data_IF_868842942533
#
_entry.id   IF_868842942533
#
_cell.length_a   1.000
_cell.length_b   1.000
_cell.length_c   1.000
_cell.angle_alpha   90.00
_cell.angle_beta   90.00
_cell.angle_gamma   90.00
#
_symmetry.space_group_name_H-M   'P 1'
#
loop_
_entity.id
_entity.type
_entity.pdbx_description
1 polymer ?
#
# COMPACT_ATOMS: atom_id res chain seq x y z
N UNK A 1 31.12 9.68 25.58
CA UNK A 1 30.28 10.48 24.48
C UNK A 1 30.14 9.63 23.33
N UNK A 2 29.06 8.20 23.02
CA UNK A 2 28.97 7.85 22.40
C UNK A 2 26.87 7.57 21.98
N UNK A 3 26.32 8.69 22.12
CA UNK A 3 24.96 8.88 21.66
C UNK A 3 24.79 9.60 20.54
N UNK A 4 24.11 9.65 19.85
CA UNK A 4 23.80 9.64 18.38
C UNK A 4 24.41 9.58 17.62
N UNK A 5 24.60 8.08 17.71
CA UNK A 5 24.85 7.13 15.61
C UNK A 5 23.35 6.93 15.38
N UNK A 6 23.12 7.91 14.29
CA UNK A 6 21.33 7.19 13.44
C UNK A 6 21.76 6.07 12.95
N UNK A 7 21.69 4.40 13.22
CA UNK A 7 21.32 3.40 13.56
C UNK A 7 20.89 3.06 14.75
N UNK A 8 20.71 3.96 16.10
CA UNK A 8 20.18 3.88 16.85
C UNK A 8 19.13 4.30 17.10
N UNK A 9 17.98 4.35 16.02
CA UNK A 9 16.87 3.75 16.41
C UNK A 9 16.37 2.78 17.24
N UNK A 10 16.29 3.10 18.06
CA UNK A 10 15.97 2.03 19.77
C UNK A 10 14.39 1.57 19.15
N UNK A 11 14.00 1.24 17.95
CA UNK A 11 13.21 0.27 18.37
C UNK A 11 13.67 -0.52 19.34
N UNK A 12 12.86 -0.46 20.72
CA UNK A 12 12.94 -1.30 21.70
C UNK A 12 12.63 -2.75 21.18
N UNK A 13 13.86 -3.67 20.43
CA UNK A 13 13.11 -4.60 20.46
C UNK A 13 13.27 -5.12 21.44
N UNK A 14 12.12 -6.12 21.88
CA UNK A 14 12.05 -6.75 22.74
C UNK A 14 13.22 -7.77 22.42
N UNK A 15 14.06 -7.80 23.91
CA UNK A 15 14.75 -9.22 23.63
C UNK A 15 14.22 -10.60 23.51
N UNK A 16 14.67 -11.64 22.63
CA UNK A 16 13.76 -13.07 22.22
C UNK A 16 13.42 -13.82 23.67
N UNK A 17 14.45 -13.06 25.33
CA UNK A 17 14.35 -13.60 25.86
C UNK A 17 13.21 -12.49 26.86
N UNK A 18 13.10 -11.45 26.67
CA UNK A 18 12.08 -10.83 27.10
C UNK A 18 10.81 -10.97 26.69
N UNK A 19 10.68 -11.39 25.58
CA UNK A 19 9.28 -12.06 24.87
C UNK A 19 9.00 -13.56 25.62
N UNK A 20 10.10 -14.29 25.55
CA UNK A 20 9.96 -15.48 26.20
C UNK A 20 9.50 -15.28 28.07
N UNK A 21 9.97 -14.90 28.94
CA UNK A 21 9.33 -14.13 29.43
C UNK A 21 8.04 -13.89 29.96
N UNK A 22 7.66 -13.20 28.47
CA UNK A 22 6.23 -12.76 28.64
C UNK A 22 5.45 -13.94 28.50
N UNK A 23 5.83 -14.70 27.18
CA UNK A 23 5.42 -16.04 27.27
C UNK A 23 4.56 -16.86 28.43
N UNK A 24 5.78 -16.95 29.28
CA UNK A 24 5.66 -17.85 30.62
C UNK A 24 4.77 -17.27 31.74
N UNK A 25 4.75 -15.76 31.39
CA UNK A 25 3.56 -15.29 32.30
C UNK A 25 2.24 -15.46 32.09
N UNK A 26 2.19 -14.88 30.21
CA UNK A 26 0.99 -15.16 29.71
C UNK A 26 0.07 -16.61 29.95
N UNK A 27 1.33 -17.66 29.89
CA UNK A 27 0.31 -18.88 30.19
C UNK A 27 0.05 -19.32 31.31
N UNK A 28 0.64 -19.03 32.36
CA UNK A 28 0.33 -18.36 33.78
C UNK A 28 -0.95 -17.67 34.22
N UNK A 29 -1.29 -16.76 33.14
CA UNK A 29 -2.47 -15.94 33.09
C UNK A 29 -3.98 -16.85 32.43
N UNK A 30 -3.22 -17.65 31.22
CA UNK A 30 -4.03 -18.28 30.46
C UNK A 30 -4.93 -19.51 32.00
N UNK A 31 -3.70 -20.28 32.45
CA UNK A 31 -4.17 -21.29 33.33
C UNK A 31 -5.17 -20.81 34.36
N UNK A 32 -4.70 -19.49 34.94
CA UNK A 32 -5.64 -19.35 36.11
C UNK A 32 -6.96 -18.81 35.52
N UNK A 33 -7.67 -17.98 34.40
CA UNK A 33 -8.51 -17.45 33.35
C UNK A 33 -9.18 -19.14 33.26
N UNK A 34 -8.68 -19.89 33.21
CA UNK A 34 -8.84 -21.32 33.29
C UNK A 34 -10.00 -21.96 34.61
N UNK A 35 -9.01 -21.69 35.35
CA UNK A 35 -9.16 -22.60 36.52
C UNK A 35 -10.51 -21.58 37.38
N UNK A 36 -10.30 -19.83 37.52
CA UNK A 36 -11.43 -19.43 37.83
C UNK A 36 -12.37 -19.25 36.89
N UNK A 37 -12.60 -19.52 35.58
CA UNK A 37 -13.60 -19.70 34.92
C UNK A 37 -14.12 -18.56 34.05
N UNK A 38 -13.30 -17.78 34.20
CA UNK A 38 -12.90 -16.04 33.20
C UNK A 38 -12.77 -16.30 32.08
N UNK A 39 -13.53 -16.39 31.58
CA UNK A 39 -13.72 -16.28 30.02
C UNK A 39 -12.81 -15.14 29.24
N UNK A 40 -13.01 -13.97 29.59
CA UNK A 40 -12.60 -12.57 29.32
C UNK A 40 -11.16 -12.80 29.43
N UNK A 41 -10.42 -13.13 30.80
CA UNK A 41 -9.33 -12.73 30.89
C UNK A 41 -8.52 -14.34 29.62
N UNK A 42 -9.55 -15.42 29.86
CA UNK A 42 -9.00 -16.04 28.68
C UNK A 42 -8.94 -16.03 27.57
N UNK A 43 -9.87 -15.22 26.38
CA UNK A 43 -10.16 -14.18 25.26
C UNK A 43 -8.59 -13.81 25.18
N UNK A 44 -8.16 -12.71 26.44
CA UNK A 44 -7.14 -11.69 26.21
C UNK A 44 -5.60 -12.53 26.53
N UNK A 45 -5.81 -13.44 27.22
CA UNK A 45 -3.96 -14.41 27.11
C UNK A 45 -4.19 -14.80 25.77
N UNK A 46 -5.40 -15.57 25.74
CA UNK A 46 -5.00 -16.21 24.46
C UNK A 46 -4.36 -15.19 23.23
N UNK A 47 -5.05 -14.50 22.91
CA UNK A 47 -4.98 -13.43 21.86
C UNK A 47 -3.20 -12.95 22.41
N UNK A 48 -2.98 -12.20 23.50
CA UNK A 48 -1.77 -11.75 23.81
C UNK A 48 -0.52 -13.24 23.27
N UNK A 49 -0.41 -14.45 24.02
CA UNK A 49 -0.08 -15.73 23.31
C UNK A 49 0.01 -15.63 22.07
N UNK A 50 -1.13 -15.25 21.46
CA UNK A 50 -1.08 -15.48 19.31
C UNK A 50 -0.21 -14.52 19.14
N UNK A 51 0.32 -13.22 19.90
CA UNK A 51 0.56 -12.04 19.01
C UNK A 51 2.48 -12.65 19.29
N UNK A 52 2.53 -12.93 21.01
CA UNK A 52 3.77 -13.12 21.15
C UNK A 52 4.92 -14.38 20.67
N UNK A 53 4.06 -15.13 19.89
CA UNK A 53 4.43 -16.34 19.24
C UNK A 53 4.66 -16.16 18.05
N UNK A 54 4.11 -14.91 17.24
CA UNK A 54 4.19 -13.58 15.83
C UNK A 54 5.57 -13.46 16.44
N UNK A 55 5.99 -12.62 17.35
CA UNK A 55 6.92 -11.91 17.20
C UNK A 55 8.42 -12.96 17.51
N UNK A 56 8.12 -14.09 18.06
CA UNK A 56 9.31 -15.51 17.89
C UNK A 56 9.28 -15.89 16.85
N UNK A 57 8.38 -15.48 15.70
CA UNK A 57 8.72 -16.38 14.49
C UNK A 57 8.14 -17.99 14.54
N UNK A 58 7.36 -18.37 15.69
CA UNK A 58 6.87 -19.52 15.62
C UNK A 58 5.48 -19.39 15.44
N UNK A 59 4.91 -18.80 13.75
CA UNK A 59 3.71 -18.82 13.36
C UNK A 59 3.14 -19.75 13.69
N UNK A 60 3.04 -21.40 13.62
CA UNK A 60 2.28 -22.61 14.12
C UNK A 60 1.65 -21.80 15.57
N UNK A 61 2.25 -21.96 16.52
CA UNK A 61 2.00 -21.86 17.80
C UNK A 61 1.10 -20.82 17.75
N UNK A 62 1.66 -19.18 17.13
CA UNK A 62 0.63 -18.56 17.38
C UNK A 62 -1.01 -18.23 16.38
N UNK A 63 -0.56 -18.96 15.47
CA UNK A 63 -2.01 -19.26 14.53
C UNK A 63 -2.89 -20.27 15.48
N UNK A 64 -2.56 -21.59 16.32
CA UNK A 64 -3.41 -22.24 17.32
C UNK A 64 -3.58 -21.06 18.42
N UNK A 65 -3.06 -20.48 19.04
CA UNK A 65 -3.52 -19.06 20.05
C UNK A 65 -4.57 -18.56 19.31
N UNK A 66 -4.32 -17.85 18.12
CA UNK A 66 -5.49 -17.35 17.42
C UNK A 66 -6.45 -17.57 17.07
N UNK A 67 -6.73 -19.15 16.12
CA UNK A 67 -7.50 -19.83 16.34
C UNK A 67 -8.50 -20.17 17.73
N UNK A 68 -8.02 -20.23 18.74
CA UNK A 68 -8.89 -20.24 20.03
C UNK A 68 -9.31 -19.48 20.28
N UNK A 69 -8.56 -18.27 20.05
CA UNK A 69 -9.18 -17.03 20.33
C UNK A 69 -9.99 -16.46 19.89
N UNK A 70 -10.53 -16.91 18.98
CA UNK A 70 -11.14 -16.60 17.97
C UNK A 70 -12.60 -17.55 18.00
N UNK A 71 -12.45 -18.62 18.30
CA UNK A 71 -13.28 -19.78 18.64
C UNK A 71 -13.90 -18.79 19.96
N UNK A 72 -13.18 -18.83 20.81
CA UNK A 72 -13.78 -18.19 22.26
C UNK A 72 -14.67 -16.94 22.12
N UNK A 73 -13.75 -15.59 21.28
CA UNK A 73 -14.72 -14.55 20.50
C UNK A 73 -15.77 -15.01 20.13
N UNK A 74 -16.12 -15.63 19.23
CA UNK A 74 -17.64 -16.20 18.71
C UNK A 74 -18.47 -16.60 19.70
N UNK A 75 -17.91 -17.83 20.45
CA UNK A 75 -18.98 -18.22 21.50
C UNK A 75 -19.27 -16.98 22.22
N UNK A 76 -18.44 -16.52 22.90
CA UNK A 76 -18.83 -15.12 23.26
C UNK A 76 -19.41 -14.13 22.87
N UNK A 77 -19.64 -13.64 21.63
CA UNK A 77 -20.72 -12.77 20.89
C UNK A 77 -19.65 -11.64 21.25
N UNK A 78 -18.48 -11.52 21.07
CA UNK A 78 -17.15 -10.50 21.16
C UNK A 78 -17.09 -10.12 20.05
N UNK A 79 -17.16 -9.71 19.27
CA UNK A 79 -16.98 -8.82 17.54
C UNK A 79 -15.56 -8.61 17.87
N UNK A 80 -15.36 -7.80 18.87
CA UNK A 80 -14.19 -6.84 18.96
C UNK A 80 -13.01 -7.40 19.44
N UNK A 81 -13.23 -8.65 20.00
CA UNK A 81 -12.36 -10.06 19.85
C UNK A 81 -11.85 -10.57 18.60
N UNK A 82 -13.41 -11.13 18.24
CA UNK A 82 -13.44 -12.20 16.91
C UNK A 82 -12.98 -11.38 15.33
N UNK A 83 -13.10 -9.83 15.16
CA UNK A 83 -12.29 -9.24 14.47
C UNK A 83 -10.94 -9.14 14.46
N UNK A 84 -10.54 -9.01 15.85
CA UNK A 84 -9.08 -9.17 15.94
C UNK A 84 -8.41 -10.00 15.90
N UNK A 85 -8.99 -11.53 16.26
CA UNK A 85 -8.46 -12.52 16.05
C UNK A 85 -8.67 -12.99 14.38
N UNK A 86 -9.65 -12.54 13.22
CA UNK A 86 -9.65 -12.21 11.93
C UNK A 86 -8.54 -11.74 11.76
N UNK A 87 -8.17 -10.21 11.93
CA UNK A 87 -6.99 -9.69 11.61
C UNK A 87 -5.75 -10.01 11.77
N UNK A 88 -5.47 -11.01 12.71
CA UNK A 88 -3.76 -11.34 13.05
C UNK A 88 -4.00 -12.60 12.29
N UNK A 89 -4.96 -13.62 12.32
CA UNK A 89 -4.79 -14.84 11.08
C UNK A 89 -4.29 -14.31 9.66
N UNK A 90 -5.11 -13.57 9.54
CA UNK A 90 -4.99 -12.52 8.06
C UNK A 90 -3.88 -12.57 7.71
N UNK A 91 -3.26 -12.00 8.87
CA UNK A 91 -1.58 -11.28 8.78
C UNK A 91 -0.74 -12.40 8.68
N UNK A 92 -0.93 -13.75 9.44
CA UNK A 92 0.33 -14.69 9.44
C UNK A 92 -0.52 -15.60 8.17
N UNK A 93 -1.72 -15.86 7.75
CA UNK A 93 -1.61 -16.52 6.74
C UNK A 93 -0.95 -15.67 5.32
N UNK A 94 -1.12 -14.46 5.19
CA UNK A 94 -0.16 -13.25 4.28
C UNK A 94 1.19 -13.85 4.66
N UNK A 95 1.52 -14.01 5.24
CA UNK A 95 3.43 -14.11 5.91
C UNK A 95 4.08 -16.11 5.39
N UNK A 96 2.60 -16.54 5.55
CA UNK A 96 3.01 -18.13 5.27
C UNK A 96 2.47 -18.60 4.04
N UNK A 97 2.17 -16.95 3.21
CA UNK A 97 1.61 -17.55 1.50
C UNK A 97 0.71 -18.12 1.32
N UNK A 98 -0.23 -18.54 2.36
CA UNK A 98 -1.87 -18.76 2.53
C UNK A 98 -2.61 -17.37 1.83
N UNK A 99 -2.19 -16.73 0.43
CA UNK A 99 -3.37 -15.37 0.26
C UNK A 99 -4.35 -15.90 0.49
N UNK A 100 -5.38 -16.70 -0.32
CA UNK A 100 -7.03 -17.55 -0.16
C UNK A 100 -7.43 -16.69 1.63
N UNK A 101 -6.66 -17.79 2.00
CA UNK A 101 -7.24 -18.12 3.34
C UNK A 101 -7.00 -16.32 3.96
N UNK A 102 -5.49 -15.63 3.85
CA UNK A 102 -5.62 -14.57 4.51
C UNK A 102 -6.73 -13.34 4.16
N UNK A 103 -7.00 -13.30 2.81
CA UNK A 103 -7.98 -12.53 2.34
C UNK A 103 -9.33 -13.22 3.36
N UNK A 104 -9.55 -14.48 2.94
CA UNK A 104 -10.84 -14.59 4.00
C UNK A 104 -10.88 -14.16 5.03
N UNK A 105 -9.96 -14.48 5.85
CA UNK A 105 -10.11 -13.65 7.14
C UNK A 105 -9.80 -12.36 7.34
N UNK A 106 -9.28 -11.41 6.77
CA UNK A 106 -8.74 -9.79 6.53
C UNK A 106 -10.90 -9.44 5.99
N UNK A 107 -11.71 -10.33 5.06
CA UNK A 107 -12.58 -9.64 4.42
C UNK A 107 -13.81 -9.83 5.86
N UNK A 108 -13.26 -11.24 6.68
CA UNK A 108 -14.36 -11.67 8.00
C UNK A 108 -14.26 -10.01 8.76
N UNK A 109 -12.95 -10.10 9.08
CA UNK A 109 -12.34 -8.82 10.08
C UNK A 109 -13.00 -7.37 9.47
N UNK A 110 -13.42 -7.08 8.33
CA UNK A 110 -13.53 -6.29 7.40
C UNK A 110 -14.98 -5.78 7.52
N UNK A 111 -16.25 -6.85 7.36
CA UNK A 111 -16.94 -6.94 7.72
C UNK A 111 -17.70 -6.29 9.00
N UNK A 112 -16.93 -7.22 10.17
CA UNK A 112 -17.63 -6.86 11.59
C UNK A 112 -17.19 -5.21 11.84
N UNK A 113 -15.90 -5.04 11.16
CA UNK A 113 -15.43 -3.45 11.00
C UNK A 113 -16.37 -2.43 10.55
N UNK A 114 -16.96 -2.74 9.25
CA UNK A 114 -17.80 -1.73 8.53
C UNK A 114 -19.31 -1.54 9.26
N UNK A 115 -19.82 -2.93 9.90
CA UNK A 115 -21.35 -3.05 10.82
C UNK A 115 -21.38 -1.87 11.82
N UNK A 116 -20.36 -1.89 12.37
CA UNK A 116 -19.87 -0.53 13.84
C UNK A 116 -19.09 0.57 13.49
N UNK A 117 -19.05 1.12 11.98
CA UNK A 117 -18.25 2.10 11.74
C UNK A 117 -16.99 2.11 12.37
N UNK A 118 -15.85 0.99 12.50
CA UNK A 118 -15.19 1.25 13.05
C UNK A 118 -13.55 1.64 12.52
N UNK A 119 -13.35 2.64 12.25
CA UNK A 119 -12.70 3.62 11.51
C UNK A 119 -11.30 3.02 11.37
N UNK A 120 -10.86 3.19 12.85
CA UNK A 120 -9.12 2.40 12.61
C UNK A 120 -8.68 1.43 12.13
N UNK A 121 -9.75 0.39 12.68
CA UNK A 121 -9.84 -0.84 12.28
C UNK A 121 -9.76 -1.16 10.83
N UNK A 122 -10.40 -0.09 9.87
CA UNK A 122 -11.15 -0.51 8.51
C UNK A 122 -9.55 0.15 7.78
N UNK A 123 -8.93 1.15 7.94
CA UNK A 123 -7.47 1.34 7.59
C UNK A 123 -6.62 0.40 7.45
N UNK A 124 -6.13 -0.09 9.03
CA UNK A 124 -5.52 -1.36 8.76
C UNK A 124 -5.53 -2.54 7.93
N UNK A 125 -6.89 -2.84 7.83
CA UNK A 125 -7.54 -4.18 7.27
C UNK A 125 -7.29 -3.66 6.15
N UNK A 126 -7.82 -2.21 5.05
CA UNK A 126 -7.92 -2.37 3.88
C UNK A 126 -6.40 -2.24 3.47
N UNK A 127 -5.44 -1.46 4.09
CA UNK A 127 -3.75 -2.01 3.81
C UNK A 127 -3.36 -3.00 3.97
N UNK A 128 -3.88 -4.13 4.65
CA UNK A 128 -3.58 -5.69 4.45
C UNK A 128 -4.03 -6.16 3.08
N UNK A 129 -5.42 -5.95 2.90
CA UNK A 129 -5.91 -6.64 1.80
C UNK A 129 -5.31 -5.49 0.67
N UNK A 130 -4.96 -4.72 0.36
CA UNK A 130 -4.20 -4.14 -0.64
C UNK A 130 -2.78 -4.78 -0.95
N UNK A 131 -2.01 -4.71 -0.19
CA UNK A 131 -0.93 -5.65 -0.20
C UNK A 131 -1.14 -7.14 -0.65
N UNK A 132 -2.41 -7.87 -0.09
CA UNK A 132 -2.36 -8.84 -0.93
C UNK A 132 -2.82 -9.03 -2.08
N UNK A 133 -3.25 -8.45 -2.52
CA UNK A 133 -3.93 -8.16 -3.63
C UNK A 133 -3.21 -7.87 -4.59
N UNK A 134 -1.57 -6.97 -4.25
CA UNK A 134 -0.21 -6.42 -5.03
C UNK A 134 0.12 -7.56 -5.36
N UNK A 135 0.55 -8.18 -3.98
CA UNK A 135 1.27 -9.49 -4.28
C UNK A 135 0.69 -10.55 -5.05
N UNK A 136 -0.57 -11.01 -5.32
CA UNK A 136 -1.28 -11.37 -6.65
C UNK A 136 -1.45 -10.81 -8.28
N UNK A 137 -0.70 -9.44 -8.05
CA UNK A 137 -0.81 -9.09 -9.15
C UNK A 137 -2.03 -8.47 -9.98
N UNK A 138 -3.30 -8.47 -9.02
CA UNK A 138 -4.49 -7.94 -8.96
C UNK A 138 -4.55 -6.14 -8.34
N UNK A 139 -4.02 -5.71 -9.67
CA UNK A 139 -3.67 -4.00 -8.74
C UNK A 139 -5.15 -3.41 -8.93
N UNK A 140 -6.15 -3.83 -9.43
CA UNK A 140 -7.55 -2.97 -9.69
C UNK A 140 -7.84 -2.89 -7.96
N UNK A 141 -7.79 -4.08 -7.56
CA UNK A 141 -8.06 -4.11 -6.83
C UNK A 141 -7.40 -3.84 -5.55
N UNK A 142 -6.45 -3.70 -5.22
CA UNK A 142 -5.27 -2.90 -4.75
C UNK A 142 -5.71 -1.54 -4.62
N UNK A 143 -6.27 -0.95 -5.51
CA UNK A 143 -6.38 0.60 -5.76
C UNK A 143 -7.10 0.90 -5.08
N UNK A 144 -8.55 0.04 -5.20
CA UNK A 144 -9.44 -0.01 -4.27
C UNK A 144 -9.67 0.09 -2.90
N UNK A 145 -8.85 -0.95 -2.83
CA UNK A 145 -8.18 -0.87 -0.91
C UNK A 145 -7.70 0.35 -0.44
N UNK A 146 -6.51 0.97 -1.50
CA UNK A 146 -6.01 2.03 -1.09
C UNK A 146 -6.78 3.37 -1.35
N UNK A 147 -7.68 3.22 -2.55
CA UNK A 147 -8.75 4.54 -2.07
C UNK A 147 -9.65 4.48 -0.81
N UNK A 148 -10.01 3.43 -0.09
CA UNK A 148 -11.30 3.34 0.77
C UNK A 148 -10.30 3.31 1.93
N UNK A 149 -8.67 3.03 2.31
CA UNK A 149 -7.88 3.55 3.10
C UNK A 149 -7.78 4.89 3.11
N UNK A 150 -7.70 6.03 1.82
CA UNK A 150 -7.13 7.18 1.96
C UNK A 150 -8.52 7.83 2.49
N UNK A 151 -9.98 7.39 2.06
CA UNK A 151 -11.01 7.91 2.60
C UNK A 151 -11.03 7.88 4.05
N UNK A 152 -10.89 6.84 4.89
CA UNK A 152 -11.14 6.33 6.22
C UNK A 152 -9.91 7.21 6.74
N UNK A 153 -8.95 7.52 6.15
CA UNK A 153 -7.49 8.26 6.56
C UNK A 153 -8.08 9.93 7.02
N UNK A 154 -8.78 9.78 5.60
CA UNK A 154 -9.07 11.32 5.36
C UNK A 154 -10.36 11.99 6.86
N UNK A 155 -11.26 10.39 7.08
CA UNK A 155 -12.28 10.96 8.19
C UNK A 155 -11.40 11.35 9.69
N UNK A 156 -10.68 10.33 9.63
CA UNK A 156 -9.87 10.32 11.48
C UNK A 156 -9.17 11.09 11.02
N UNK A 157 -8.50 12.29 10.38
CA UNK A 157 -7.30 13.45 10.21
C UNK A 157 -5.96 12.78 10.29
N UNK A 158 -5.82 11.30 9.92
CA UNK A 158 -4.86 10.72 10.10
C UNK A 158 -3.73 11.21 8.79
N UNK A 159 -2.60 12.29 9.08
CA UNK A 159 -1.70 12.70 8.08
C UNK A 159 -0.89 11.92 7.72
N UNK A 160 0.05 10.96 8.80
CA UNK A 160 0.88 9.40 8.17
C UNK A 160 -0.24 8.38 7.68
N UNK A 161 -1.64 8.25 7.78
CA UNK A 161 -2.23 6.89 7.03
C UNK A 161 -2.99 7.46 5.14
N UNK A 162 -2.81 9.06 5.40
CA UNK A 162 -3.37 9.51 4.06
C UNK A 162 -2.07 9.48 3.27
N UNK A 163 -1.01 9.79 3.55
CA UNK A 163 0.21 9.86 2.64
C UNK A 163 0.84 8.75 2.57
N UNK A 164 0.58 7.73 3.25
CA UNK A 164 0.64 6.36 2.92
C UNK A 164 -0.25 5.60 2.02
N UNK A 165 -1.38 6.30 1.75
CA UNK A 165 -2.54 5.45 0.89
C UNK A 165 -2.06 5.95 -0.57
N UNK A 166 -1.55 7.74 -0.40
CA UNK A 166 -1.26 8.09 -1.35
C UNK A 166 -0.26 7.70 -2.25
N UNK A 167 0.52 7.75 -1.27
CA UNK A 167 2.10 6.77 -1.78
C UNK A 167 1.53 4.97 -2.70
N UNK A 168 1.03 4.36 -2.24
CA UNK A 168 0.45 3.29 -2.57
C UNK A 168 -0.36 3.76 -3.82
N UNK A 169 -1.12 4.65 -4.07
CA UNK A 169 -1.87 4.97 -4.85
C UNK A 169 -1.14 5.51 -6.10
N UNK A 170 0.34 6.23 -6.16
CA UNK A 170 0.97 6.80 -6.87
C UNK A 170 1.97 5.66 -7.77
N UNK A 171 2.33 4.94 -6.96
CA UNK A 171 2.98 3.38 -7.35
C UNK A 171 2.27 2.35 -8.22
N UNK A 172 1.25 1.83 -7.56
CA UNK A 172 0.06 1.32 -8.19
C UNK A 172 -0.14 1.96 -9.31
N UNK A 173 -0.79 2.82 -10.13
CA UNK A 173 -1.11 3.96 -10.86
C UNK A 173 0.73 3.72 -11.70
N UNK A 174 1.53 3.91 -11.64
CA UNK A 174 2.62 4.22 -11.98
C UNK A 174 2.91 2.64 -12.51
N UNK A 175 2.80 1.67 -12.03
CA UNK A 175 3.37 0.27 -12.61
C UNK A 175 2.15 0.02 -13.70
N UNK A 176 0.80 0.35 -13.34
CA UNK A 176 -0.33 0.04 -14.71
C UNK A 176 0.09 1.26 -15.65
N UNK A 177 0.86 2.18 -15.64
CA UNK A 177 0.81 3.02 -17.17
C UNK A 177 0.31 4.14 -16.82
N UNK A 178 -0.68 4.43 -15.97
CA UNK A 178 -1.77 5.61 -15.52
C UNK A 178 -0.74 6.89 -15.25
N UNK A 179 0.16 7.52 -15.62
CA UNK A 179 1.10 8.02 -15.21
C UNK A 179 0.01 9.55 -14.76
N UNK A 180 -0.79 10.51 -15.49
CA UNK A 180 -1.64 11.66 -15.09
C UNK A 180 -2.31 11.35 -13.25
N UNK A 181 -2.78 9.97 -13.39
CA UNK A 181 -2.84 9.95 -12.12
C UNK A 181 -1.89 9.46 -10.77
N UNK A 182 -0.88 8.74 -11.90
CA UNK A 182 -0.16 8.67 -10.49
C UNK A 182 0.71 9.70 -9.87
N UNK A 183 1.54 11.01 -10.68
CA UNK A 183 1.51 12.35 -10.55
C UNK A 183 0.72 12.97 -10.21
N UNK A 184 -0.61 12.74 -9.85
CA UNK A 184 -1.71 13.44 -9.23
C UNK A 184 -1.93 12.56 -7.18
N UNK A 185 -1.42 11.79 -7.79
CA UNK A 185 -1.44 11.10 -6.55
C UNK A 185 -0.24 11.34 -5.74
N UNK A 186 1.12 11.96 -6.17
CA UNK A 186 2.58 12.06 -5.64
C UNK A 186 2.26 13.79 -4.95
N UNK A 187 1.80 14.14 -6.04
CA UNK A 187 1.79 15.84 -5.88
C UNK A 187 0.67 16.08 -4.50
N UNK A 188 -0.24 15.52 -4.46
CA UNK A 188 -1.35 15.60 -2.96
C UNK A 188 -0.62 14.87 -2.15
N UNK A 189 0.03 13.53 -2.05
CA UNK A 189 1.49 13.59 -1.23
C UNK A 189 2.28 14.69 -0.60
N UNK A 190 3.08 15.08 -1.49
CA UNK A 190 3.80 16.03 -1.03
C UNK A 190 3.19 17.62 -0.35
N UNK A 191 2.30 17.96 -0.94
CA UNK A 191 1.23 18.82 -0.40
C UNK A 191 1.31 18.74 1.09
N UNK A 192 0.97 17.10 2.01
CA UNK A 192 0.86 16.96 3.03
C UNK A 192 2.48 16.66 3.20
N UNK A 193 3.19 16.66 2.88
CA UNK A 193 4.70 16.63 3.89
C UNK A 193 5.10 17.95 3.75
N UNK A 194 5.02 19.27 2.79
CA UNK A 194 5.25 20.29 2.92
C UNK A 194 4.32 20.86 4.16
N UNK A 195 3.40 20.42 4.12
CA UNK A 195 2.64 21.43 5.10
C UNK A 195 3.05 20.54 6.50
N UNK A 196 3.22 19.68 6.47
CA UNK A 196 3.90 19.22 7.55
C UNK A 196 5.22 19.45 8.13
N UNK A 197 6.23 20.06 6.83
CA UNK A 197 7.57 20.63 7.49
C UNK A 197 7.33 22.05 7.52
N UNK A 198 6.65 22.80 7.19
CA UNK A 198 5.94 24.27 7.53
C UNK A 198 5.79 24.65 8.95
N UNK A 199 4.61 23.63 9.23
CA UNK A 199 4.56 23.34 11.16
C UNK A 199 5.49 22.83 12.09
N UNK A 200 6.85 21.98 11.40
CA UNK A 200 7.81 22.51 12.28
C UNK A 200 8.54 23.00 12.51
N UNK A 201 8.85 23.77 11.26
CA UNK A 201 9.74 24.90 10.95
C UNK A 201 9.43 26.24 11.69
N UNK A 202 7.50 26.37 11.82
CA UNK A 202 7.31 27.67 13.15
C UNK A 202 6.67 26.81 14.04
N UNK A 203 7.59 25.92 14.58
CA UNK A 203 7.28 25.50 15.89
C UNK A 203 8.66 25.66 16.52
N UNK A 204 9.99 25.29 15.41
CA UNK A 204 11.41 25.65 16.28
C UNK A 204 11.76 26.68 16.22
N UNK A 205 10.98 27.68 15.50
CA UNK A 205 10.90 29.44 16.07
C UNK A 205 9.99 30.11 17.04
N UNK A 206 9.58 28.86 17.84
CA UNK A 206 8.81 28.93 19.31
C UNK A 206 9.22 28.13 20.32
N UNK A 207 9.88 27.13 20.48
CA UNK A 207 10.82 26.41 20.92
C UNK A 207 12.32 26.08 20.75
N UNK A 208 13.02 26.68 21.59
CA UNK A 208 14.53 26.90 21.52
C UNK A 208 14.51 25.41 23.18
N UNK A 209 14.84 24.23 22.53
CA UNK A 209 15.28 22.64 22.94
C UNK A 209 14.28 21.75 23.49
N UNK A 210 14.12 21.09 21.96
CA UNK A 210 13.72 19.82 21.98
C UNK A 210 14.45 19.14 21.18
N UNK A 211 15.56 18.20 21.31
CA UNK A 211 16.26 17.40 20.20
C UNK A 211 15.43 16.05 20.40
N UNK A 212 14.79 16.27 18.90
CA UNK A 212 14.29 14.88 18.45
C UNK A 212 13.15 15.27 17.11
N UNK A 213 15.01 15.23 16.63
CA UNK A 213 14.36 15.66 14.81
C UNK A 213 15.14 13.88 14.14
N UNK A 214 13.81 13.39 13.91
CA UNK A 214 14.12 11.83 13.36
C UNK A 214 12.66 11.61 12.73
N UNK A 215 13.09 11.31 11.48
CA UNK A 215 12.09 10.65 10.39
C UNK A 215 11.34 11.62 9.27
N UNK A 216 12.11 12.41 8.44
CA UNK A 216 11.32 13.36 7.67
C UNK A 216 11.69 12.99 6.52
N UNK A 217 13.06 12.49 6.29
CA UNK A 217 13.81 12.47 5.26
C UNK A 217 13.64 10.76 4.54
N UNK A 218 12.71 10.57 3.45
CA UNK A 218 12.82 9.37 3.08
C UNK A 218 12.14 9.60 2.37
N UNK A 219 10.73 9.83 2.54
CA UNK A 219 9.61 9.90 1.63
C UNK A 219 9.25 10.50 0.79
N UNK A 220 9.79 12.01 0.42
CA UNK A 220 9.74 13.19 0.06
C UNK A 220 10.99 12.94 -1.41
N UNK A 221 11.88 12.18 -0.93
CA UNK A 221 13.17 11.82 -2.16
C UNK A 221 12.59 11.17 -3.19
N UNK A 222 11.91 9.71 -2.69
CA UNK A 222 11.13 8.72 -3.67
C UNK A 222 10.23 9.35 -4.20
N UNK A 223 9.60 10.15 -3.51
CA UNK A 223 8.12 10.72 -4.31
C UNK A 223 8.68 12.04 -5.79
N UNK A 224 9.45 12.85 -5.27
CA UNK A 224 10.02 13.33 -5.96
C UNK A 224 10.30 13.27 -7.27
N UNK A 225 11.15 11.68 -7.15
CA UNK A 225 11.69 10.92 -8.20
C UNK A 225 10.82 10.44 -9.20
N UNK A 226 9.98 9.43 -8.58
CA UNK A 226 8.84 9.44 -9.36
C UNK A 226 8.04 10.18 -10.06
N UNK A 227 7.73 11.26 -9.66
CA UNK A 227 7.11 12.25 -10.37
C UNK A 227 7.63 12.53 -11.60
N UNK A 228 9.05 12.85 -11.14
CA UNK A 228 10.46 13.68 -12.36
C UNK A 228 9.91 12.07 -13.40
N UNK A 229 10.29 10.91 -13.04
CA UNK A 229 10.05 9.90 -13.84
C UNK A 229 9.13 9.39 -14.93
N UNK A 230 7.72 10.01 -14.29
CA UNK A 230 6.08 9.52 -14.67
C UNK A 230 6.11 10.54 -15.59
N UNK A 231 6.68 12.10 -15.40
CA UNK A 231 6.61 13.06 -16.34
C UNK A 231 7.54 13.27 -17.55
N UNK A 232 8.81 12.51 -16.88
CA UNK A 232 9.47 12.65 -18.22
C UNK A 232 9.26 11.48 -19.49
N UNK A 233 8.95 10.26 -19.11
CA UNK A 233 7.73 9.08 -19.89
C UNK A 233 6.78 9.76 -20.39
N UNK A 234 6.03 10.50 -19.66
CA UNK A 234 4.76 10.94 -20.75
C UNK A 234 5.16 12.26 -21.72
N UNK A 235 6.75 12.51 -21.83
CA UNK A 235 6.86 13.62 -22.14
C UNK A 235 7.88 12.89 -23.39
N UNK A 236 8.26 11.64 -23.46
CA UNK A 236 8.57 10.81 -24.67
C UNK A 236 7.52 10.01 -24.64
N UNK A 237 6.48 9.95 -24.49
CA UNK A 237 5.33 9.11 -25.12
C UNK A 237 4.96 10.28 -26.22
N UNK A 238 4.63 11.76 -25.73
CA UNK A 238 4.32 13.00 -26.20
C UNK A 238 4.98 13.07 -27.86
N UNK A 239 6.43 12.98 -27.52
CA UNK A 239 7.60 12.68 -28.24
C UNK A 239 7.26 11.98 -29.57
N UNK A 240 7.15 10.85 -29.57
CA UNK A 240 6.89 9.59 -30.29
C UNK A 240 5.58 9.54 -30.63
N UNK A 241 4.65 10.20 -30.62
CA UNK A 241 3.46 10.22 -31.12
C UNK A 241 3.52 11.34 -32.15
N UNK A 242 4.36 12.93 -31.66
CA UNK A 242 4.52 13.84 -32.89
C UNK A 242 5.60 13.26 -33.69
N UNK A 243 6.15 12.33 -33.57
CA UNK A 243 7.04 11.46 -34.98
C UNK A 243 6.02 11.04 -35.59
N UNK A 244 5.49 9.77 -35.24
CA UNK A 244 4.75 9.10 -35.63
C UNK A 244 3.23 9.70 -36.31
N UNK A 245 2.83 11.35 -35.83
CA UNK A 245 1.87 11.67 -36.89
C UNK A 245 3.00 12.17 -37.82
N UNK A 246 4.16 13.19 -37.87
CA UNK A 246 5.06 13.21 -39.14
C UNK A 246 5.09 12.37 -40.22
N UNK A 247 5.57 11.30 -39.61
CA UNK A 247 5.74 9.91 -40.74
C UNK A 247 4.32 9.39 -41.02
N UNK A 248 3.58 9.81 -41.30
CA UNK A 248 2.15 9.35 -41.30
C UNK A 248 2.14 10.24 -41.92
N UNK A 249 1.89 11.82 -41.98
CA UNK A 249 1.88 12.70 -42.94
C UNK A 249 2.97 12.69 -44.14
N UNK A 250 4.36 12.72 -43.71
CA UNK A 250 4.96 12.33 -45.12
C UNK A 250 4.29 10.80 -46.10
N UNK A 251 4.15 9.74 -45.19
CA UNK A 251 3.76 8.92 -45.52
C UNK A 251 2.25 9.38 -46.92
N UNK A 252 1.56 10.01 -46.09
CA UNK A 252 0.16 10.46 -46.77
C UNK A 252 0.94 11.25 -47.87
N UNK A 253 1.62 11.89 -48.02
CA UNK A 253 2.17 12.76 -48.84
C UNK A 253 2.80 12.00 -50.04
N UNK A 254 3.68 11.04 -49.74
CA UNK A 254 3.57 9.98 -50.84
C UNK A 254 2.69 8.78 -51.56
N UNK A 255 1.67 9.19 -51.83
CA UNK A 255 1.14 9.00 -52.78
C UNK A 255 0.06 9.35 -54.03
N UNK A 256 -0.25 9.85 -54.75
CA UNK A 256 -0.94 9.73 -55.86
C UNK A 256 -0.71 9.22 -57.14
N UNK A 257 -0.90 8.07 -57.08
CA UNK A 257 -0.65 7.04 -58.46
C UNK A 257 -0.94 7.41 -59.66
N UNK A 258 -2.19 8.17 -59.95
CA UNK A 258 -3.20 8.74 -60.97
C UNK A 258 -2.72 10.13 -61.04
N UNK A 259 -1.47 11.19 -60.30
CA UNK A 259 -0.84 12.12 -61.61
C UNK A 259 0.28 11.59 -62.26
N UNK A 260 -0.47 10.66 -63.04
CA UNK A 260 0.30 10.68 -64.68
C UNK A 260 0.32 12.20 -65.42
N UNK A 261 1.74 12.74 -65.84
CA UNK A 261 1.73 13.72 -66.53
C UNK A 261 0.81 13.37 -68.21
N UNK A 262 0.12 14.04 -68.08
CA UNK A 262 -0.94 14.08 -69.73
C UNK A 262 0.63 13.90 -70.39
N UNK A 263 0.45 12.60 -71.57
CA UNK A 263 1.18 12.49 -72.73
C UNK A 263 0.83 13.47 -73.76
N UNK A 264 1.77 13.95 -73.54
CA UNK A 264 1.81 15.05 -74.95
C UNK A 264 1.15 14.50 -76.44
N UNK A 265 1.02 15.13 -77.47
CA UNK A 265 0.89 14.58 -78.91
C UNK A 265 1.87 13.92 -79.18
N UNK A 266 3.24 14.36 -79.20
CA UNK A 266 4.60 14.02 -79.93
C UNK A 266 4.33 12.27 -79.02
N UNK A 267 4.52 12.07 -77.84
CA UNK A 267 4.67 10.71 -76.75
C UNK A 267 3.56 9.69 -77.26
N UNK A 268 2.31 10.04 -77.87
CA UNK A 268 1.05 9.10 -78.20
C UNK A 268 1.27 8.78 -79.84
N UNK A 269 2.31 9.81 -80.79
CA UNK A 269 2.34 9.37 -81.66
C UNK A 269 3.23 8.37 -81.96
N UNK A 270 4.89 8.58 -81.50
CA UNK A 270 5.47 7.57 -81.46
C UNK A 270 5.11 5.86 -80.75
N UNK A 271 4.01 6.24 -79.55
CA UNK A 271 3.33 5.01 -79.30
C UNK A 271 2.67 4.36 -80.02
N UNK A 272 2.09 5.04 -81.24
CA UNK A 272 1.28 4.44 -81.97
C UNK A 272 2.21 3.67 -83.49
N UNK A 273 3.76 4.16 -83.73
CA UNK A 273 4.44 3.35 -84.36
C UNK A 273 5.37 2.62 -84.16
N UNK A 274 4.87 2.21 -82.35
CA UNK A 274 5.91 1.32 -82.14
C UNK A 274 4.79 -0.27 -81.81
N UNK A 275 3.59 -0.43 -82.21
CA UNK A 275 2.86 -1.20 -82.18
C UNK A 275 2.31 -1.68 -83.86
#
# INVERSE_FOLDING_TARGET
>A
MEENDPKNYRLVEESEDEVYAKVKELKTCLADALDEQDQVAEGDALSFLGLAYYKLGDYTTAKDYHEKHLALSQELKDEKGERRAHGNLGCLFKLTGDFTKAREHLIAALNIAKERDHKRPLAKIYNNLGNIYELEMNYEEAITCNKERLAVAKELRDQNGIGKALANLGNLNHVLGNLEESVQFYEEMLEILRAKLRILDTLAEEESNSEDEDDIVDIDLVALEAVAEAKQKMLDEKLAEEKAKDDAKKKRQIKNPFKKKPKTREEKIEAWLEN
#
